data_IF_062142522748
#
_entry.id   IF_062142522748
#
_cell.length_a   1.000
_cell.length_b   1.000
_cell.length_c   1.000
_cell.angle_alpha   90.00
_cell.angle_beta   90.00
_cell.angle_gamma   90.00
#
_symmetry.space_group_name_H-M   'P 1'
#
loop_
_entity.id
_entity.type
_entity.pdbx_description
1 polymer ?
#
# COMPACT_ATOMS: atom_id res chain seq x y z
N UNK A 1 -14.41 -20.87 -0.29
CA UNK A 1 -13.71 -20.46 0.23
C UNK A 1 -13.76 -19.11 0.23
N UNK A 2 -14.57 -18.04 1.12
CA UNK A 2 -14.89 -17.00 1.19
C UNK A 2 -13.15 -16.20 1.07
N UNK A 3 -13.28 -15.04 -0.38
CA UNK A 3 -12.11 -14.26 -0.16
C UNK A 3 -11.85 -13.10 0.82
N UNK A 4 -10.57 -13.64 1.32
CA UNK A 4 -10.70 -13.39 2.61
C UNK A 4 -10.14 -11.69 2.68
N UNK A 5 -10.27 -10.76 1.73
CA UNK A 5 -9.73 -9.63 0.91
C UNK A 5 -11.35 -8.92 1.07
N UNK A 6 -12.21 -9.18 0.87
CA UNK A 6 -13.52 -8.57 0.13
C UNK A 6 -14.22 -7.04 1.32
N UNK A 7 -13.80 -7.68 2.68
CA UNK A 7 -13.42 -6.72 3.70
C UNK A 7 -13.07 -5.52 3.93
N UNK A 8 -11.55 -5.69 3.26
CA UNK A 8 -10.57 -4.79 2.93
C UNK A 8 -11.29 -3.83 1.96
N UNK A 9 -11.46 -4.58 0.92
CA UNK A 9 -11.57 -3.92 -0.52
C UNK A 9 -13.16 -2.90 -0.24
N UNK A 10 -14.29 -3.34 0.28
CA UNK A 10 -15.38 -2.83 0.86
C UNK A 10 -14.73 -2.13 2.18
N UNK A 11 -13.99 -1.66 2.94
CA UNK A 11 -13.53 -0.69 3.85
C UNK A 11 -12.77 -0.01 3.10
N UNK A 12 -11.99 0.12 1.76
CA UNK A 12 -11.48 1.06 1.10
C UNK A 12 -12.54 1.59 0.45
N UNK A 13 -13.42 0.87 0.08
CA UNK A 13 -14.54 1.44 -0.55
C UNK A 13 -15.55 2.59 0.12
N UNK A 14 -15.58 2.34 1.29
CA UNK A 14 -16.66 3.07 1.84
C UNK A 14 -15.78 4.70 2.36
N UNK A 15 -14.18 4.42 2.69
CA UNK A 15 -13.72 5.42 3.00
C UNK A 15 -12.71 6.08 1.67
N UNK A 16 -13.12 5.91 0.83
CA UNK A 16 -12.63 6.38 -0.42
C UNK A 16 -12.91 7.80 -0.51
N UNK A 17 -13.57 8.98 0.05
CA UNK A 17 -13.94 10.21 0.13
C UNK A 17 -12.69 10.77 1.26
N UNK A 18 -12.49 9.97 2.04
CA UNK A 18 -11.58 10.12 3.12
C UNK A 18 -10.12 9.98 2.81
N UNK A 19 -10.11 8.73 1.98
CA UNK A 19 -8.76 8.51 2.03
C UNK A 19 -8.04 9.44 0.53
N UNK A 20 -8.99 10.06 -0.19
CA UNK A 20 -8.91 11.35 -0.81
C UNK A 20 -8.81 12.71 -0.32
N UNK A 21 -9.03 12.77 1.05
CA UNK A 21 -9.04 14.15 1.50
C UNK A 21 -7.60 14.22 2.05
N UNK A 22 -7.91 16.13 2.57
CA UNK A 22 -6.62 16.58 2.73
C UNK A 22 -6.21 15.94 4.04
N UNK A 23 -6.90 15.40 5.10
CA UNK A 23 -6.14 14.70 6.06
C UNK A 23 -5.67 13.64 6.24
N UNK A 24 -5.61 12.63 4.79
CA UNK A 24 -4.96 11.49 4.90
C UNK A 24 -3.72 11.86 4.05
N UNK A 25 -3.63 13.19 2.90
CA UNK A 25 -2.51 13.41 2.34
C UNK A 25 -1.90 14.52 3.31
N UNK A 26 -1.99 14.88 4.62
CA UNK A 26 -1.14 15.89 5.73
C UNK A 26 -1.02 14.30 6.59
N UNK A 27 -0.90 13.11 6.63
CA UNK A 27 -0.51 11.90 7.33
C UNK A 27 0.65 11.72 6.90
N UNK A 28 1.74 10.67 7.91
CA UNK A 28 2.99 10.22 7.80
C UNK A 28 2.35 9.56 6.32
N UNK A 29 1.94 8.62 6.21
CA UNK A 29 1.02 8.00 5.11
C UNK A 29 1.45 8.63 3.79
N UNK A 30 0.55 9.48 3.62
CA UNK A 30 0.51 10.80 2.60
C UNK A 30 1.80 11.15 2.13
N UNK A 31 2.18 11.97 3.01
CA UNK A 31 3.72 12.28 3.39
C UNK A 31 4.70 11.42 2.72
N UNK A 32 4.58 10.42 3.00
CA UNK A 32 5.70 9.44 2.52
C UNK A 32 5.47 8.71 0.83
N UNK A 33 4.08 8.67 0.79
CA UNK A 33 3.55 7.98 -0.30
C UNK A 33 3.97 9.21 -1.57
N UNK A 34 3.62 10.13 -1.37
CA UNK A 34 4.09 11.31 -2.12
C UNK A 34 5.74 11.44 -2.08
N UNK A 35 6.57 10.98 -1.66
CA UNK A 35 7.81 11.17 -1.49
C UNK A 35 8.43 9.93 -2.58
N UNK A 36 7.64 9.02 -2.85
CA UNK A 36 7.90 7.92 -3.25
C UNK A 36 8.03 8.23 -4.83
N UNK A 37 6.76 8.96 -5.13
CA UNK A 37 6.57 9.68 -6.50
C UNK A 37 7.87 9.60 -7.40
N UNK A 38 9.03 10.40 -6.81
CA UNK A 38 10.41 10.64 -7.76
C UNK A 38 11.19 9.52 -7.74
N UNK A 39 11.05 8.68 -7.14
CA UNK A 39 11.61 7.14 -7.15
C UNK A 39 11.43 6.41 -8.38
N UNK A 40 10.14 6.73 -8.96
CA UNK A 40 9.51 6.21 -10.09
C UNK A 40 10.25 6.01 -11.11
N UNK A 41 11.65 5.53 -11.58
CA UNK A 41 12.10 5.35 -12.74
C UNK A 41 11.45 4.68 -14.03
N UNK A 42 10.35 5.88 -14.45
CA UNK A 42 10.04 5.51 -15.75
C UNK A 42 10.33 5.98 -17.04
N UNK A 43 11.23 4.93 -18.12
CA UNK A 43 11.86 5.31 -19.49
C UNK A 43 10.70 5.86 -19.68
N UNK A 44 11.05 7.34 -20.31
CA UNK A 44 10.09 8.39 -21.79
C UNK A 44 9.66 7.01 -23.19
N UNK A 45 10.23 6.15 -23.43
CA UNK A 45 10.20 6.04 -23.91
C UNK A 45 8.89 4.56 -24.40
N UNK A 46 8.48 4.36 -23.04
CA UNK A 46 7.56 3.45 -22.45
C UNK A 46 6.10 4.02 -23.00
N UNK A 47 5.36 3.41 -23.29
CA UNK A 47 4.00 3.20 -23.84
C UNK A 47 2.59 2.97 -23.11
N UNK A 48 2.65 1.82 -22.53
CA UNK A 48 2.28 1.45 -21.01
C UNK A 48 2.56 1.41 -19.68
N UNK A 49 2.12 2.25 -18.86
CA UNK A 49 2.52 2.31 -17.48
C UNK A 49 1.11 2.01 -16.58
N UNK A 50 1.52 1.08 -15.61
CA UNK A 50 0.10 0.36 -14.67
C UNK A 50 0.46 0.34 -13.57
N UNK A 51 -0.81 1.06 -13.01
CA UNK A 51 -0.09 1.70 -11.25
C UNK A 51 -1.53 0.33 -10.93
N UNK A 52 -0.58 -0.78 -9.74
CA UNK A 52 -1.16 -1.62 -9.26
C UNK A 52 -1.78 -0.91 -7.82
N UNK A 53 -2.87 -1.46 -7.58
CA UNK A 53 -3.61 -0.91 -6.40
C UNK A 53 -3.59 0.53 -6.40
N UNK A 54 -3.66 1.23 -7.52
CA UNK A 54 -3.50 2.88 -7.73
C UNK A 54 -4.50 3.82 -6.35
N UNK A 55 -5.88 3.01 -6.19
CA UNK A 55 -6.62 3.91 -5.07
C UNK A 55 -6.86 4.91 -6.06
N UNK A 56 -7.36 6.14 -5.36
CA UNK A 56 -7.76 7.42 -6.37
C UNK A 56 -7.25 7.72 -7.65
N UNK A 57 -5.78 7.39 -7.87
CA UNK A 57 -4.88 7.49 -8.89
C UNK A 57 -4.25 9.22 -8.48
N UNK A 58 -3.70 9.10 -7.38
CA UNK A 58 -3.10 10.68 -7.38
C UNK A 58 -1.85 10.07 -7.61
N UNK A 59 -0.57 9.24 -7.65
CA UNK A 59 0.31 9.75 -8.65
C UNK A 59 -0.11 9.04 -10.07
N UNK A 60 -0.93 8.58 -10.85
CA UNK A 60 -1.29 8.62 -12.20
C UNK A 60 -1.63 10.27 -12.35
N UNK A 61 -2.53 10.77 -11.52
CA UNK A 61 -2.49 12.39 -12.04
C UNK A 61 -1.23 13.17 -11.91
N UNK A 62 -0.41 12.68 -11.15
CA UNK A 62 0.94 13.22 -11.14
C UNK A 62 1.70 12.83 -12.52
N UNK A 63 1.93 11.76 -12.65
CA UNK A 63 2.54 11.42 -13.76
C UNK A 63 2.06 11.94 -15.00
N UNK A 64 0.47 12.16 -15.69
CA UNK A 64 -0.25 12.85 -16.07
C UNK A 64 0.30 13.78 -16.66
N UNK A 65 0.85 14.74 -15.81
CA UNK A 65 1.74 15.97 -16.05
C UNK A 65 2.29 16.22 -16.75
N UNK A 66 3.23 14.68 -16.40
CA UNK A 66 5.16 14.33 -16.62
C UNK A 66 5.31 13.82 -18.14
N UNK A 67 4.43 12.87 -18.36
CA UNK A 67 4.47 11.84 -19.43
C UNK A 67 3.78 12.72 -20.60
N UNK A 68 3.92 12.61 -21.80
CA UNK A 68 3.43 12.66 -23.08
C UNK A 68 1.85 11.88 -22.86
N UNK A 69 1.18 12.63 -23.39
CA UNK A 69 -0.51 12.01 -24.07
C UNK A 69 -0.69 10.82 -24.68
N UNK A 70 0.95 10.32 -25.06
CA UNK A 70 0.83 9.12 -26.26
C UNK A 70 1.47 7.77 -25.27
N UNK A 71 1.75 7.72 -23.49
CA UNK A 71 2.10 7.18 -22.94
C UNK A 71 0.43 7.10 -22.04
N UNK A 72 0.12 5.69 -22.59
CA UNK A 72 -1.20 5.02 -21.24
C UNK A 72 -0.50 5.21 -20.28
N UNK A 73 -1.52 5.80 -19.12
CA UNK A 73 -1.09 5.80 -17.91
C UNK A 73 -2.11 4.77 -16.95
N UNK A 74 -2.30 3.45 -16.62
CA UNK A 74 -3.96 2.65 -16.19
C UNK A 74 -3.66 2.47 -14.57
N UNK A 75 -4.51 2.70 -13.76
CA UNK A 75 -4.94 2.34 -12.59
C UNK A 75 -5.93 1.44 -12.69
N UNK A 76 -4.90 -0.07 -12.01
CA UNK A 76 -5.69 -1.05 -11.62
C UNK A 76 -5.91 -0.77 -10.09
N UNK A 77 -7.42 -1.10 -9.78
CA UNK A 77 -7.98 -0.79 -8.17
C UNK A 77 -8.78 -1.92 -7.79
N UNK A 78 -9.59 -2.47 -7.32
CA UNK A 78 -10.55 -3.67 -7.14
C UNK A 78 -11.88 -2.60 -6.10
N UNK A 79 -11.39 -1.50 -5.67
CA UNK A 79 -12.68 -0.58 -4.84
C UNK A 79 -13.54 0.54 -6.03
N UNK A 80 -14.56 -0.04 -6.49
CA UNK A 80 -15.10 0.64 -7.95
C UNK A 80 -15.29 2.38 -7.15
N UNK A 81 -15.38 2.65 -5.75
CA UNK A 81 -15.43 4.36 -5.32
C UNK A 81 -14.17 4.77 -5.28
N UNK A 82 -13.30 3.94 -5.57
CA UNK A 82 -11.24 4.47 -6.13
C UNK A 82 -11.57 4.82 -6.93
N UNK A 83 -11.89 3.55 -8.10
CA UNK A 83 -11.74 4.10 -9.66
C UNK A 83 -12.50 5.52 -10.17
N UNK A 84 -13.58 5.70 -9.28
CA UNK A 84 -14.68 6.37 -9.54
C UNK A 84 -14.14 7.84 -9.74
N UNK A 85 -12.78 7.89 -8.38
CA UNK A 85 -12.59 9.21 -7.52
C UNK A 85 -11.76 9.60 -9.00
N UNK A 86 -10.97 8.28 -8.92
CA UNK A 86 -9.74 8.14 -9.90
C UNK A 86 -9.83 8.82 -11.15
N UNK A 87 -11.43 8.58 -12.15
CA UNK A 87 -12.02 9.45 -13.22
C UNK A 87 -12.39 10.49 -13.06
N UNK A 88 -12.50 10.91 -11.90
CA UNK A 88 -12.66 12.59 -11.39
C UNK A 88 -11.71 13.55 -11.60
N UNK A 89 -10.71 12.84 -10.40
CA UNK A 89 -9.29 13.38 -10.36
C UNK A 89 -8.68 13.87 -11.65
N UNK A 90 -8.89 12.54 -12.62
CA UNK A 90 -8.05 12.74 -13.93
C UNK A 90 -8.58 13.07 -15.37
N UNK A 91 -10.10 13.67 -14.99
CA UNK A 91 -10.95 13.73 -16.48
C UNK A 91 -10.41 14.71 -17.19
N UNK A 92 -9.22 15.77 -17.11
CA UNK A 92 -8.12 16.54 -17.64
C UNK A 92 -7.57 15.62 -18.58
N UNK A 93 -7.09 14.41 -18.27
CA UNK A 93 -6.26 13.74 -19.09
C UNK A 93 -6.35 12.45 -19.31
N UNK A 94 -6.64 12.51 -20.92
CA UNK A 94 -7.13 11.69 -21.83
C UNK A 94 -6.62 10.34 -21.72
N UNK A 95 -5.18 9.84 -21.09
CA UNK A 95 -4.46 9.18 -21.46
C UNK A 95 -4.42 7.91 -20.11
N UNK A 96 -4.65 9.20 -19.21
CA UNK A 96 -5.54 8.32 -18.07
C UNK A 96 -6.32 7.07 -17.58
N UNK A 97 -6.36 5.71 -17.41
CA UNK A 97 -7.76 5.05 -17.57
C UNK A 97 -7.56 4.13 -16.02
N UNK A 98 -9.00 4.09 -15.59
CA UNK A 98 -8.78 2.77 -14.76
C UNK A 98 -9.84 1.55 -14.90
N UNK A 99 -9.36 0.44 -14.46
CA UNK A 99 -9.74 -0.84 -14.58
C UNK A 99 -10.12 -1.47 -12.93
N UNK A 100 -10.87 -2.07 -12.99
CA UNK A 100 -10.90 -3.83 -12.01
C UNK A 100 -10.08 -4.47 -12.09
N UNK A 101 -9.57 -5.00 -11.01
CA UNK A 101 -8.38 -6.17 -11.02
C UNK A 101 -7.85 -5.96 -9.52
N UNK A 102 -7.03 -6.97 -9.46
CA UNK A 102 -6.00 -7.75 -8.29
C UNK A 102 -4.66 -8.06 -8.88
N UNK A 103 -3.38 -7.58 -7.80
CA UNK A 103 -2.09 -8.32 -8.17
C UNK A 103 -2.27 -9.74 -8.56
N UNK A 104 -3.32 -10.99 -7.97
CA UNK A 104 -3.25 -11.81 -8.03
C UNK A 104 -3.97 -12.72 -10.01
N UNK A 105 -4.83 -11.21 -10.39
CA UNK A 105 -5.24 -11.33 -12.05
C UNK A 105 -5.38 -10.02 -12.15
N UNK A 106 -4.54 -9.68 -13.24
CA UNK A 106 -3.87 -8.44 -13.95
C UNK A 106 -4.90 -8.49 -15.20
N UNK A 107 -5.61 -7.29 -15.34
CA UNK A 107 -6.58 -7.44 -16.41
C UNK A 107 -5.75 -6.83 -18.12
N UNK A 108 -4.47 -7.29 -18.55
CA UNK A 108 -3.27 -7.76 -19.19
C UNK A 108 -3.03 -8.83 -19.60
N UNK A 109 -2.87 -8.85 -21.08
CA UNK A 109 -2.38 -9.65 -21.73
C UNK A 109 -0.99 -9.98 -21.70
N UNK A 110 -0.09 -11.12 -21.91
CA UNK A 110 1.23 -11.39 -21.38
C UNK A 110 2.43 -10.56 -22.40
N UNK A 111 3.44 -10.26 -21.31
CA UNK A 111 4.07 -9.43 -22.19
C UNK A 111 3.26 -7.93 -22.99
N UNK A 112 2.76 -7.31 -22.14
CA UNK A 112 1.87 -6.37 -22.96
C UNK A 112 2.46 -4.92 -21.70
N UNK A 113 2.84 -4.65 -20.80
CA UNK A 113 3.12 -3.67 -19.83
C UNK A 113 4.37 -3.43 -20.20
N UNK A 114 4.89 -2.12 -20.46
CA UNK A 114 6.16 -1.84 -19.76
C UNK A 114 6.69 -1.49 -18.79
N UNK A 115 5.76 -0.50 -18.30
CA UNK A 115 6.31 -0.20 -16.99
C UNK A 115 4.99 -0.37 -15.94
N UNK A 116 5.67 -1.77 -15.19
CA UNK A 116 4.43 -1.83 -13.74
C UNK A 116 4.92 -1.08 -12.55
N UNK A 117 4.53 -0.32 -11.89
CA UNK A 117 4.30 -0.19 -10.48
C UNK A 117 3.23 -0.30 -9.21
N UNK A 118 3.92 -0.06 -7.85
CA UNK A 118 2.64 -0.32 -7.19
C UNK A 118 3.25 0.51 -5.76
N UNK A 119 2.50 1.92 -5.32
CA UNK A 119 2.47 2.01 -3.71
C UNK A 119 1.93 1.73 -3.19
N UNK A 120 2.04 0.92 -1.62
CA UNK A 120 1.52 1.03 -0.35
C UNK A 120 0.38 0.26 -0.98
N UNK A 121 0.36 -0.56 -1.44
CA UNK A 121 -0.54 -1.81 -2.10
C UNK A 121 -0.23 -3.35 -1.81
N UNK A 122 1.01 -3.89 -2.15
CA UNK A 122 1.50 -5.55 -2.08
C UNK A 122 1.30 -6.01 -0.90
N UNK A 123 1.13 -5.50 -0.18
CA UNK A 123 0.89 -6.22 1.48
C UNK A 123 -0.15 -6.58 1.87
N UNK A 124 -1.44 -6.28 0.99
CA UNK A 124 -3.05 -6.51 0.65
C UNK A 124 -2.81 -8.15 0.02
N UNK A 125 -2.25 -8.58 -1.00
CA UNK A 125 -2.16 -9.61 -1.79
C UNK A 125 -2.84 -10.58 -0.85
N UNK A 126 -3.18 -11.96 -1.21
CA UNK A 126 -4.03 -12.79 -0.47
C UNK A 126 -2.88 -13.85 -0.43
N UNK A 127 -2.31 -13.92 -2.24
CA UNK A 127 -1.20 -14.58 -2.35
C UNK A 127 -0.19 -14.09 -3.47
N UNK A 128 0.70 -14.09 -2.62
CA UNK A 128 1.73 -13.18 -2.79
C UNK A 128 3.12 -14.01 -4.15
N UNK A 129 2.67 -15.22 -4.11
CA UNK A 129 3.26 -16.15 -5.21
C UNK A 129 2.51 -16.53 -6.43
N UNK A 130 1.20 -15.95 -6.31
CA UNK A 130 0.56 -15.61 -7.86
C UNK A 130 0.44 -14.17 -8.23
N UNK A 131 0.70 -13.56 -7.31
CA UNK A 131 0.37 -11.97 -7.41
C UNK A 131 1.92 -11.47 -8.04
N UNK A 132 3.19 -12.00 -8.04
CA UNK A 132 4.71 -11.96 -8.56
C UNK A 132 4.60 -12.74 -9.72
N UNK A 133 3.67 -13.59 -9.84
CA UNK A 133 3.65 -14.61 -11.10
C UNK A 133 2.70 -13.62 -12.27
N UNK A 134 1.81 -13.09 -11.55
CA UNK A 134 0.84 -11.95 -12.74
C UNK A 134 2.12 -10.93 -13.00
N UNK A 135 2.41 -10.60 -12.33
CA UNK A 135 3.12 -9.23 -13.00
C UNK A 135 4.67 -9.58 -13.89
N UNK A 136 4.59 -10.51 -13.48
CA UNK A 136 6.32 -11.27 -14.33
C UNK A 136 5.20 -11.48 -15.83
N UNK A 137 4.00 -11.98 -15.69
CA UNK A 137 3.11 -12.72 -16.93
C UNK A 137 2.92 -11.67 -17.73
N UNK A 138 2.66 -10.23 -16.82
CA UNK A 138 2.36 -8.80 -18.42
C UNK A 138 3.60 -8.51 -18.39
N UNK A 139 4.32 -8.74 -17.74
CA UNK A 139 5.61 -7.35 -17.76
C UNK A 139 6.67 -7.52 -19.16
N UNK A 140 6.57 -6.81 -19.94
CA UNK A 140 7.45 -7.14 -21.08
C UNK A 140 9.17 -7.50 -21.10
N UNK A 141 9.72 -8.53 -21.66
CA UNK A 141 10.88 -8.37 -21.56
C UNK A 141 11.87 -6.99 -21.34
N UNK A 142 11.80 -5.61 -22.00
CA UNK A 142 12.51 -5.03 -21.74
C UNK A 142 11.56 -3.87 -20.94
N UNK A 143 10.78 -4.12 -20.32
CA UNK A 143 10.15 -3.52 -19.69
C UNK A 143 10.47 -3.62 -18.13
N UNK A 144 10.16 -3.37 -16.78
CA UNK A 144 10.68 -2.81 -15.71
C UNK A 144 9.27 -2.57 -14.29
N UNK A 145 9.49 -3.16 -13.41
CA UNK A 145 8.66 -2.33 -12.33
C UNK A 145 9.57 -1.79 -11.44
N UNK A 146 8.59 -1.33 -10.15
CA UNK A 146 8.89 -0.76 -9.07
C UNK A 146 7.87 -0.74 -8.00
N UNK A 147 7.98 -1.60 -7.12
CA UNK A 147 6.88 -1.98 -6.23
C UNK A 147 7.61 -1.70 -4.75
N UNK A 148 6.54 -0.44 -4.23
CA UNK A 148 6.72 -0.33 -3.02
C UNK A 148 5.58 -0.50 -1.82
N UNK A 149 6.04 -1.55 -0.58
CA UNK A 149 5.04 -2.07 0.39
C UNK A 149 5.98 -2.37 1.55
N UNK A 150 4.77 -1.92 2.31
CA UNK A 150 5.15 -1.82 4.16
C UNK A 150 5.80 -3.56 4.15
N UNK A 151 6.81 -3.38 4.85
CA UNK A 151 7.69 -4.21 5.39
C UNK A 151 7.85 -4.67 6.83
N UNK A 152 7.92 -5.75 7.48
CA UNK A 152 7.85 -5.93 8.94
C UNK A 152 8.50 -5.34 9.85
N UNK A 153 9.13 -4.05 9.31
CA UNK A 153 9.09 -3.48 10.69
C UNK A 153 8.37 -1.88 11.07
N UNK A 154 7.59 -1.65 10.69
CA UNK A 154 6.55 -0.98 9.93
C UNK A 154 6.03 -0.44 11.22
N UNK A 155 6.24 0.80 11.97
CA UNK A 155 5.16 0.87 12.73
C UNK A 155 5.69 0.71 14.16
N UNK A 156 6.63 -0.10 14.52
CA UNK A 156 7.35 -0.98 15.25
C UNK A 156 7.06 0.15 17.03
N UNK A 157 6.85 1.22 17.02
CA UNK A 157 6.88 2.01 18.44
C UNK A 157 5.30 1.69 18.56
N UNK A 158 4.77 1.92 17.78
CA UNK A 158 3.64 1.49 17.91
C UNK A 158 2.66 0.24 18.61
N UNK A 159 3.37 -1.25 17.59
CA UNK A 159 2.96 -2.24 17.77
C UNK A 159 3.65 -2.96 18.77
N UNK A 160 4.81 -2.86 19.43
CA UNK A 160 5.64 -2.52 20.77
C UNK A 160 4.55 -2.22 22.22
N UNK A 161 4.14 -0.87 22.02
CA UNK A 161 2.85 -0.57 23.43
C UNK A 161 1.84 -1.21 23.01
N UNK A 162 1.13 -1.69 22.16
CA UNK A 162 -0.41 -1.89 21.67
C UNK A 162 -0.62 -3.39 21.43
N UNK A 163 0.20 -4.45 21.33
CA UNK A 163 0.57 -5.50 21.04
C UNK A 163 -0.03 -6.76 22.72
N UNK A 164 0.37 -5.89 23.82
CA UNK A 164 -0.05 -6.38 25.24
C UNK A 164 -1.44 -5.76 25.22
N UNK A 165 -2.18 -4.89 24.77
CA UNK A 165 -3.25 -4.47 25.45
C UNK A 165 -4.16 -4.93 24.11
N UNK A 166 -4.41 -5.39 22.55
CA UNK A 166 -4.98 -5.91 21.91
C UNK A 166 -4.96 -7.36 22.63
N UNK A 167 -3.66 -8.23 22.62
CA UNK A 167 -3.66 -9.18 23.27
C UNK A 167 -4.97 -9.71 24.71
N UNK A 168 -4.66 -8.53 25.18
CA UNK A 168 -5.73 -8.82 26.72
C UNK A 168 -7.07 -8.54 26.59
N UNK A 169 -7.43 -7.74 25.33
CA UNK A 169 -8.98 -7.48 24.80
C UNK A 169 -9.69 -8.42 23.93
N UNK A 170 -8.52 -9.13 23.08
CA UNK A 170 -8.93 -9.66 21.54
C UNK A 170 -8.56 -11.49 21.91
N UNK A 171 -7.53 -11.48 22.36
CA UNK A 171 -7.14 -13.04 22.71
C UNK A 171 -6.09 -13.01 21.80
N UNK A 172 -5.25 -14.50 21.76
CA UNK A 172 -4.34 -14.58 20.71
C UNK A 172 -4.98 -14.70 19.26
N UNK A 173 -5.62 -15.43 19.40
CA UNK A 173 -6.45 -16.45 18.19
C UNK A 173 -6.66 -14.46 17.21
N UNK A 174 -7.74 -13.75 17.55
CA UNK A 174 -7.97 -13.09 16.93
C UNK A 174 -6.98 -11.42 16.84
N UNK A 175 -6.27 -11.64 17.45
CA UNK A 175 -5.02 -10.45 17.08
C UNK A 175 -4.35 -11.43 16.19
N UNK A 176 -3.79 -12.65 15.82
CA UNK A 176 -2.82 -13.37 14.91
C UNK A 176 -3.59 -13.58 13.75
N UNK A 177 -4.72 -13.42 13.52
CA UNK A 177 -5.82 -13.62 12.38
C UNK A 177 -6.05 -11.84 12.08
N UNK A 178 -5.96 -11.18 12.30
CA UNK A 178 -5.57 -9.55 12.31
C UNK A 178 -4.54 -9.15 11.91
N UNK A 179 -3.09 -9.70 12.27
CA UNK A 179 -2.04 -9.24 11.67
C UNK A 179 -1.78 -9.72 10.39
N UNK A 180 -2.49 -11.40 10.44
CA UNK A 180 -2.40 -12.14 9.09
C UNK A 180 -2.72 -11.50 8.02
N UNK A 181 -3.80 -10.78 7.76
CA UNK A 181 -4.37 -9.95 7.10
C UNK A 181 -3.53 -8.96 5.89
N UNK A 182 -2.43 -8.84 6.49
CA UNK A 182 -1.45 -7.82 6.15
C UNK A 182 0.05 -8.73 5.53
N UNK A 183 0.54 -9.07 4.67
CA UNK A 183 1.65 -10.07 4.39
C UNK A 183 2.96 -8.75 4.59
N UNK A 184 3.87 -8.53 5.65
CA UNK A 184 4.49 -8.34 5.77
C UNK A 184 5.92 -8.75 5.77
N UNK A 185 6.55 -8.33 4.91
CA UNK A 185 7.60 -9.35 4.52
C UNK A 185 9.13 -8.36 4.93
N UNK A 186 10.38 -9.58 5.32
CA UNK A 186 11.36 -9.00 5.55
C UNK A 186 11.76 -8.42 3.83
N UNK A 187 13.17 -7.64 3.93
CA UNK A 187 14.01 -7.62 2.74
C UNK A 187 14.31 -9.23 1.92
N UNK A 188 14.91 -10.35 2.85
CA UNK A 188 15.30 -11.37 2.36
C UNK A 188 13.90 -11.92 1.71
N UNK A 189 13.10 -12.12 2.36
CA UNK A 189 11.71 -13.07 2.20
C UNK A 189 11.28 -12.20 0.79
N UNK A 190 11.23 -11.11 0.72
CA UNK A 190 10.39 -10.34 -0.56
C UNK A 190 11.83 -10.41 -1.52
N UNK A 191 13.10 -10.34 -1.76
CA UNK A 191 14.21 -10.89 -2.41
C UNK A 191 14.01 -12.54 -2.76
N UNK A 192 13.50 -13.23 -1.89
CA UNK A 192 12.92 -14.95 -2.36
C UNK A 192 12.32 -15.06 -3.20
N UNK A 193 11.22 -14.25 -3.22
CA UNK A 193 9.51 -14.10 -3.75
C UNK A 193 9.51 -13.85 -5.19
N UNK A 194 10.42 -12.41 -4.92
CA UNK A 194 10.68 -12.01 -6.51
C UNK A 194 11.38 -12.48 -7.35
N UNK A 195 12.81 -13.24 -7.10
CA UNK A 195 13.88 -13.42 -7.77
C UNK A 195 13.26 -14.71 -8.28
N UNK A 196 12.30 -15.60 -6.96
CA UNK A 196 11.53 -17.07 -7.80
C UNK A 196 11.06 -16.99 -8.75
N UNK A 197 10.01 -15.55 -9.20
CA UNK A 197 9.24 -15.72 -10.17
C UNK A 197 9.80 -14.87 -11.53
N UNK A 198 10.97 -13.89 -11.27
CA UNK A 198 11.55 -13.08 -12.17
C UNK A 198 12.99 -13.59 -12.21
N UNK A 199 13.37 -14.44 -12.90
CA UNK A 199 14.39 -15.47 -13.09
C UNK A 199 15.55 -15.25 -13.76
N UNK A 200 14.93 -14.40 -15.05
CA UNK A 200 16.09 -13.42 -16.12
C UNK A 200 16.03 -12.25 -15.90
N UNK A 201 15.72 -11.56 -14.94
CA UNK A 201 15.96 -10.78 -14.66
C UNK A 201 16.71 -9.82 -12.95
N UNK A 202 17.46 -9.04 -13.01
CA UNK A 202 17.96 -8.66 -12.18
C UNK A 202 16.77 -8.28 -10.99
N UNK A 203 16.72 -8.24 -9.24
CA UNK A 203 15.57 -8.17 -8.63
C UNK A 203 16.67 -7.39 -7.39
N UNK A 204 16.59 -6.21 -6.88
CA UNK A 204 16.68 -5.41 -6.04
C UNK A 204 15.68 -5.19 -5.21
N UNK A 205 16.19 -5.58 -3.87
CA UNK A 205 15.30 -5.01 -2.53
C UNK A 205 15.55 -4.07 -1.65
N UNK A 206 14.99 -3.03 -1.33
CA UNK A 206 15.85 -1.92 -0.86
C UNK A 206 14.95 -1.56 0.27
N UNK A 207 15.26 -1.24 1.83
CA UNK A 207 14.67 -0.92 2.57
C UNK A 207 14.55 0.38 2.88
N UNK A 208 13.21 1.01 3.02
CA UNK A 208 13.21 2.64 2.92
C UNK A 208 12.76 3.06 4.86
N UNK A 209 13.19 3.98 5.32
CA UNK A 209 12.32 4.01 6.75
C UNK A 209 12.42 5.15 7.29
N UNK A 210 11.89 6.20 7.58
CA UNK A 210 11.25 7.64 7.86
C UNK A 210 10.45 7.60 9.24
N UNK A 211 11.01 7.90 10.21
CA UNK A 211 10.28 8.56 10.99
C UNK A 211 9.71 9.92 11.39
N UNK A 212 8.18 9.89 11.32
CA UNK A 212 7.42 10.69 11.32
C UNK A 212 6.84 11.50 13.01
N UNK A 213 6.60 12.81 13.41
CA UNK A 213 6.05 13.01 15.02
C UNK A 213 4.92 13.82 14.82
N UNK A 214 4.02 13.46 15.74
CA UNK A 214 3.03 14.18 15.72
C UNK A 214 2.27 13.98 16.90
N UNK A 215 0.92 14.62 16.98
CA UNK A 215 0.37 14.49 18.75
C UNK A 215 -0.32 13.38 18.44
N UNK A 216 -0.52 12.55 19.59
CA UNK A 216 -1.42 11.54 19.67
C UNK A 216 -2.68 11.24 18.69
N UNK A 217 -3.54 12.76 18.80
CA UNK A 217 -4.74 13.25 17.98
C UNK A 217 -4.24 12.68 16.33
N UNK A 218 -3.18 13.67 16.27
CA UNK A 218 -2.96 13.17 14.61
C UNK A 218 -2.56 11.87 14.02
N UNK A 219 -1.78 11.20 15.28
CA UNK A 219 -1.96 9.34 15.05
C UNK A 219 -2.97 8.78 14.60
N UNK A 220 -4.00 9.14 15.71
CA UNK A 220 -4.98 8.54 16.11
C UNK A 220 -6.16 8.70 14.85
N UNK A 221 -6.27 9.51 14.49
CA UNK A 221 -7.13 10.00 12.99
C UNK A 221 -6.91 8.43 11.82
N UNK A 222 -5.62 8.59 11.95
CA UNK A 222 -5.33 8.07 10.39
C UNK A 222 -5.10 6.47 11.20
N UNK A 223 -4.49 6.42 12.15
CA UNK A 223 -4.45 4.92 12.64
C UNK A 223 -5.33 4.15 13.12
N UNK A 224 -6.28 4.98 13.55
CA UNK A 224 -8.02 4.00 14.01
C UNK A 224 -8.52 3.58 12.32
N UNK A 225 -8.40 4.62 11.62
CA UNK A 225 -9.15 4.62 10.04
C UNK A 225 -8.46 2.75 9.33
N UNK A 226 -7.47 3.25 9.11
CA UNK A 226 -6.47 1.59 8.40
C UNK A 226 -6.52 0.51 9.34
N UNK A 227 -6.56 1.04 10.52
CA UNK A 227 -6.56 -0.35 11.26
C UNK A 227 -7.50 -1.00 11.66
N UNK A 228 -9.06 -0.85 11.60
CA UNK A 228 -10.24 -1.68 12.26
C UNK A 228 -10.15 -2.74 13.22
N UNK A 229 -8.88 -2.00 13.86
CA UNK A 229 -8.32 -3.47 15.78
C UNK A 229 -9.71 -2.87 16.12
N UNK A 230 -10.34 -1.93 16.69
CA UNK A 230 -11.38 -2.00 17.41
C UNK A 230 -12.29 -2.65 16.85
N UNK A 231 -12.91 -2.88 15.96
CA UNK A 231 -13.94 -3.26 15.17
C UNK A 231 -14.64 -4.64 15.46
N UNK A 232 -13.81 -5.43 15.87
CA UNK A 232 -13.94 -6.58 16.46
C UNK A 232 -14.44 -6.72 17.77
N UNK A 233 -14.26 -5.46 18.73
CA UNK A 233 -14.23 -5.46 19.87
C UNK A 233 -16.00 -5.16 20.13
N UNK A 234 -16.88 -5.83 20.80
CA UNK A 234 -17.94 -5.00 21.38
C UNK A 234 -17.87 -3.77 22.87
N UNK A 235 -18.90 -3.22 23.09
CA UNK A 235 -19.02 -2.47 24.01
C UNK A 235 -19.42 -2.51 25.14
N UNK A 236 -18.58 -2.09 26.28
CA UNK A 236 -17.52 -1.09 26.45
C UNK A 236 -16.43 -2.04 26.35
N UNK A 237 -15.67 -2.87 26.08
CA UNK A 237 -14.39 -3.49 26.32
C UNK A 237 -14.08 -1.93 24.79
N UNK A 238 -14.40 -2.19 23.69
CA UNK A 238 -14.24 -1.20 23.10
C UNK A 238 -13.51 0.26 23.80
N UNK A 239 -14.33 0.68 24.54
CA UNK A 239 -13.40 1.96 24.57
C UNK A 239 -12.85 1.97 25.58
N UNK A 240 -13.09 0.99 26.68
CA UNK A 240 -11.68 0.36 27.62
C UNK A 240 -10.33 -0.21 26.90
N UNK A 241 -10.98 -0.47 25.47
CA UNK A 241 -9.18 -0.69 25.19
C UNK A 241 -8.62 0.23 24.30
N UNK A 242 -9.53 1.38 23.71
CA UNK A 242 -9.03 2.36 22.95
C UNK A 242 -8.56 3.55 24.30
N UNK A 243 -8.60 3.76 25.47
CA UNK A 243 -8.61 4.07 26.22
C UNK A 243 -7.23 3.90 26.73
N UNK A 244 -6.84 2.43 27.22
CA UNK A 244 -5.55 2.01 27.49
C UNK A 244 -4.44 2.14 26.45
N UNK A 245 -4.86 1.69 24.76
CA UNK A 245 -3.70 1.97 23.60
C UNK A 245 -3.91 3.53 23.64
N UNK A 246 -4.56 4.62 23.83
CA UNK A 246 -4.05 5.78 23.96
C UNK A 246 -3.20 6.39 25.06
N UNK A 247 -2.96 5.75 26.68
CA UNK A 247 -2.64 6.05 27.18
C UNK A 247 -1.15 5.97 27.02
N UNK A 248 -1.41 4.35 26.19
CA UNK A 248 0.10 3.23 26.08
C UNK A 248 0.93 4.29 25.04
N UNK A 249 0.41 4.76 23.94
CA UNK A 249 0.75 6.06 23.17
C UNK A 249 1.57 7.34 23.63
N UNK A 250 0.84 7.68 24.00
CA UNK A 250 1.17 9.17 24.69
C UNK A 250 2.48 8.87 25.57
N UNK A 251 2.29 7.68 26.52
CA UNK A 251 3.88 7.45 26.86
C UNK A 251 5.11 7.73 25.87
N UNK A 252 5.06 7.39 24.66
CA UNK A 252 5.93 7.83 23.07
C UNK A 252 6.41 8.77 23.28
N UNK A 253 5.34 9.66 23.77
CA UNK A 253 5.52 11.45 23.56
C UNK A 253 6.98 11.70 23.84
N UNK A 254 7.72 12.24 23.00
CA UNK A 254 9.12 13.15 23.12
C UNK A 254 9.23 14.72 22.91
N UNK A 255 9.99 15.45 22.45
CA UNK A 255 10.33 16.46 22.47
C UNK A 255 9.77 17.09 20.91
N UNK A 256 9.31 16.31 20.12
CA UNK A 256 9.27 15.94 18.80
C UNK A 256 7.38 15.37 18.56
N UNK A 257 7.18 15.14 19.58
CA UNK A 257 6.15 14.66 19.32
C UNK A 257 6.20 12.98 19.91
N UNK A 258 4.93 12.22 18.83
CA UNK A 258 4.97 10.69 19.29
C UNK A 258 5.82 10.30 17.85
N UNK A 259 6.68 9.33 17.85
CA UNK A 259 7.17 8.75 16.74
C UNK A 259 6.55 7.42 16.28
N UNK A 260 6.09 7.73 14.94
CA UNK A 260 5.81 6.84 14.09
C UNK A 260 6.81 6.43 13.09
N UNK A 261 7.49 5.68 12.49
CA UNK A 261 8.33 5.10 12.00
C UNK A 261 7.40 4.39 10.78
N UNK A 262 7.65 4.67 9.69
CA UNK A 262 6.92 4.21 8.14
C UNK A 262 7.95 3.06 7.87
N UNK A 263 8.20 2.34 7.91
CA UNK A 263 9.20 1.03 6.76
C UNK A 263 8.74 0.44 5.61
N UNK A 264 9.37 0.81 4.74
CA UNK A 264 8.78 -0.09 3.48
C UNK A 264 10.09 -0.54 2.68
N UNK A 265 9.56 -2.07 2.00
CA UNK A 265 10.55 -2.62 1.38
C UNK A 265 10.52 -1.73 -0.32
N UNK A 266 11.42 -1.68 -1.01
CA UNK A 266 11.27 -1.31 -2.40
C UNK A 266 11.99 -2.13 -3.24
N UNK A 267 11.00 -3.00 -3.96
CA UNK A 267 11.54 -3.85 -4.79
C UNK A 267 11.67 -3.33 -6.46
N UNK A 268 12.76 -3.61 -6.85
CA UNK A 268 12.85 -3.21 -8.39
C UNK A 268 13.46 -4.36 -9.25
N UNK A 269 12.47 -4.40 -10.07
CA UNK A 269 12.92 -5.43 -10.89
C UNK A 269 13.24 -4.47 -12.43
N UNK A 270 14.54 -5.10 -12.89
CA UNK A 270 14.98 -4.64 -14.17
C UNK A 270 14.33 -5.02 -15.62
N UNK A 271 15.16 -4.89 -16.57
CA UNK A 271 14.93 -5.66 -17.71
C UNK A 271 15.70 -6.85 -17.78
N UNK A 272 15.27 -7.75 -18.89
CA UNK A 272 16.05 -8.31 -18.73
C UNK A 272 17.44 -8.38 -20.09
N UNK A 273 18.47 -8.65 -19.13
CA UNK A 273 19.93 -8.19 -20.45
C UNK A 273 19.75 -8.64 -21.77
#
# INVERSE_FOLDING_TARGET
MSDDNSSIIESYSRSAAEYAGCDNLASCWGKFSESLWSELDINPSYRLVVDVGCGPGMTLSYLAKRYPPTTQLVGVEPAENMRTMGRELTQLHPNVTFCGGRFESLPFETDAVDYLYSIMAFHWVTDAELAVREMERVLRREGSADIFFVGRWNGREFITKTTPIFLKYMGAKKLFASAGLRKQFTAQEATDLFSRAFRDRPVEVAEISQTYYDTLEGHWRWWVRIGGQFDSLPQPERSQCEAEVRHALSQLEGPEGIPYTVHVLHVRVGRVA
#
